data_IF_124635736864
#
_entry.id   IF_124635736864
#
_cell.length_a   1.000
_cell.length_b   1.000
_cell.length_c   1.000
_cell.angle_alpha   90.00
_cell.angle_beta   90.00
_cell.angle_gamma   90.00
#
_symmetry.space_group_name_H-M   'P 1'
#
loop_
_entity.id
_entity.type
_entity.pdbx_description
1 polymer ?
#
# COMPACT_ATOMS: atom_id res chain seq x y z
N UNK A 1 -69.00 -66.52 -10.68
CA UNK A 1 -68.83 -65.56 -10.11
C UNK A 1 -67.09 -65.70 -10.56
N UNK A 2 -66.80 -64.52 -11.32
CA UNK A 2 -65.39 -65.02 -11.81
C UNK A 2 -64.30 -64.30 -11.43
N UNK A 3 -63.14 -64.95 -11.32
CA UNK A 3 -62.19 -64.92 -10.23
C UNK A 3 -60.93 -64.01 -11.45
N UNK A 4 -60.84 -62.80 -10.85
CA UNK A 4 -60.19 -61.32 -11.68
C UNK A 4 -58.72 -61.45 -11.12
N UNK A 5 -57.83 -62.36 -11.90
CA UNK A 5 -56.18 -61.86 -11.03
C UNK A 5 -55.82 -60.66 -11.94
N UNK A 6 -55.47 -59.94 -10.89
CA UNK A 6 -54.73 -58.68 -11.22
C UNK A 6 -53.48 -58.94 -10.80
N UNK A 7 -52.34 -59.19 -11.86
CA UNK A 7 -51.65 -59.29 -11.86
C UNK A 7 -50.44 -57.92 -12.08
N UNK A 8 -49.67 -56.89 -10.80
CA UNK A 8 -49.30 -56.25 -10.59
C UNK A 8 -47.76 -56.24 -10.86
N UNK A 9 -47.29 -56.46 -12.06
CA UNK A 9 -45.52 -55.67 -12.80
C UNK A 9 -45.40 -55.03 -12.09
N UNK A 10 -44.49 -54.93 -11.02
CA UNK A 10 -43.44 -53.86 -10.22
C UNK A 10 -42.31 -53.56 -11.04
N UNK A 11 -42.27 -53.09 -11.88
CA UNK A 11 -41.39 -52.80 -12.27
C UNK A 11 -40.54 -51.44 -11.19
N UNK A 12 -38.99 -51.68 -11.07
CA UNK A 12 -38.18 -51.40 -10.52
C UNK A 12 -38.04 -49.68 -11.16
N UNK A 13 -38.36 -48.49 -10.41
CA UNK A 13 -37.84 -47.38 -10.61
C UNK A 13 -36.65 -46.99 -9.87
N UNK A 14 -35.47 -47.09 -11.46
CA UNK A 14 -34.29 -46.57 -11.00
C UNK A 14 -34.67 -45.29 -10.28
N UNK A 15 -34.22 -44.75 -8.78
CA UNK A 15 -33.64 -43.28 -8.90
C UNK A 15 -32.98 -42.94 -9.91
N UNK A 16 -33.33 -41.59 -10.70
CA UNK A 16 -33.44 -41.12 -11.71
C UNK A 16 -31.93 -39.74 -10.92
N UNK A 17 -30.59 -40.32 -10.76
CA UNK A 17 -29.86 -39.06 -10.57
C UNK A 17 -29.97 -38.11 -10.54
N UNK A 18 -30.50 -37.67 -9.16
CA UNK A 18 -30.78 -36.98 -8.52
C UNK A 18 -29.59 -35.78 -7.85
N UNK A 19 -28.22 -36.41 -8.20
CA UNK A 19 -26.87 -36.08 -7.74
C UNK A 19 -26.16 -35.36 -8.85
N UNK A 20 -26.26 -35.58 -9.98
CA UNK A 20 -25.67 -34.80 -10.93
C UNK A 20 -25.71 -33.68 -11.83
N UNK A 21 -27.39 -32.88 -11.00
CA UNK A 21 -28.21 -32.09 -11.06
C UNK A 21 -28.05 -31.14 -10.15
N UNK A 22 -26.95 -31.19 -8.96
CA UNK A 22 -26.68 -30.34 -8.45
C UNK A 22 -25.23 -29.96 -8.98
N UNK A 23 -26.15 -28.77 -10.25
CA UNK A 23 -25.21 -27.32 -10.54
C UNK A 23 -23.76 -27.23 -10.32
N UNK A 24 -23.02 -27.98 -11.28
CA UNK A 24 -21.94 -26.98 -11.82
C UNK A 24 -22.58 -25.68 -12.08
N UNK A 25 -22.54 -25.06 -11.03
CA UNK A 25 -22.32 -23.50 -10.63
C UNK A 25 -21.78 -23.05 -11.70
N UNK A 26 -21.69 -22.44 -12.96
CA UNK A 26 -20.94 -21.89 -13.68
C UNK A 26 -19.89 -20.86 -13.00
N UNK A 27 -18.94 -21.01 -12.70
CA UNK A 27 -17.73 -20.44 -12.04
C UNK A 27 -17.67 -19.22 -13.02
N UNK A 28 -18.01 -18.00 -13.00
CA UNK A 28 -17.88 -16.85 -13.52
C UNK A 28 -16.43 -16.53 -13.46
N UNK A 29 -15.28 -16.55 -14.89
CA UNK A 29 -14.31 -16.26 -15.02
C UNK A 29 -14.74 -14.99 -15.93
N UNK A 30 -14.76 -13.71 -15.43
CA UNK A 30 -14.98 -12.87 -16.32
C UNK A 30 -13.94 -12.33 -17.05
N UNK A 31 -12.45 -12.86 -16.78
CA UNK A 31 -11.15 -12.21 -17.30
C UNK A 31 -10.37 -13.32 -17.91
N UNK A 32 -10.87 -14.77 -17.80
CA UNK A 32 -10.37 -15.79 -18.53
C UNK A 32 -9.12 -15.98 -18.33
N UNK A 33 -8.77 -15.97 -17.26
CA UNK A 33 -7.67 -16.71 -16.63
C UNK A 33 -7.53 -17.93 -16.22
N UNK A 34 -8.56 -18.55 -15.94
CA UNK A 34 -8.76 -19.75 -15.47
C UNK A 34 -8.86 -19.93 -14.47
N UNK A 35 -8.97 -18.60 -14.02
CA UNK A 35 -9.75 -18.75 -12.01
C UNK A 35 -10.95 -18.36 -11.90
N UNK A 36 -11.72 -18.40 -11.05
CA UNK A 36 -13.00 -18.21 -10.72
C UNK A 36 -13.11 -16.71 -10.37
N UNK A 37 -13.90 -15.89 -10.52
CA UNK A 37 -13.94 -14.28 -9.89
C UNK A 37 -14.38 -14.35 -8.69
N UNK A 38 -14.85 -15.43 -8.02
CA UNK A 38 -15.52 -15.86 -6.62
C UNK A 38 -14.41 -16.24 -5.82
N UNK A 39 -13.39 -17.19 -6.23
CA UNK A 39 -12.06 -17.46 -5.65
C UNK A 39 -11.14 -16.52 -5.64
N UNK A 40 -10.90 -15.71 -6.81
CA UNK A 40 -9.97 -14.84 -6.67
C UNK A 40 -10.37 -13.70 -5.39
N UNK A 41 -11.48 -13.04 -5.77
CA UNK A 41 -12.26 -12.08 -4.55
C UNK A 41 -12.15 -13.07 -3.41
N UNK A 42 -12.55 -14.14 -2.94
CA UNK A 42 -12.40 -14.45 -1.55
C UNK A 42 -10.87 -14.77 -1.08
N UNK A 43 -9.18 -15.07 -1.95
CA UNK A 43 -8.43 -15.08 -1.92
C UNK A 43 -7.75 -13.69 -1.81
N UNK A 44 -8.46 -12.73 -1.76
CA UNK A 44 -7.69 -11.27 -1.64
C UNK A 44 -8.16 -10.66 -0.80
N UNK A 45 -9.55 -11.31 -0.18
CA UNK A 45 -9.77 -10.73 1.48
C UNK A 45 -9.43 -11.55 2.63
N UNK A 46 -8.75 -12.68 1.64
CA UNK A 46 -7.68 -13.94 3.17
C UNK A 46 -6.84 -12.94 3.53
N UNK A 47 -6.43 -12.89 2.47
CA UNK A 47 -4.72 -12.51 2.39
C UNK A 47 -4.43 -10.74 2.26
N UNK A 48 -5.60 -10.16 2.62
CA UNK A 48 -5.45 -8.39 2.64
C UNK A 48 -4.31 -8.02 3.31
N UNK A 49 -3.28 -7.22 2.87
CA UNK A 49 -2.15 -6.51 3.97
C UNK A 49 -2.60 -5.96 4.77
N UNK A 50 -2.09 -5.36 5.83
CA UNK A 50 -2.04 -4.50 6.70
C UNK A 50 -0.97 -3.18 6.51
N UNK A 51 -1.81 -2.20 6.17
CA UNK A 51 -0.39 -1.28 5.65
C UNK A 51 -0.61 -0.63 7.19
N UNK A 52 1.18 0.51 7.12
CA UNK A 52 1.75 1.19 8.65
C UNK A 52 1.59 2.18 7.74
N UNK A 53 0.53 3.16 7.90
CA UNK A 53 1.01 4.62 6.53
C UNK A 53 1.31 5.81 8.18
N UNK A 54 1.91 6.41 7.18
CA UNK A 54 2.09 7.62 8.51
C UNK A 54 1.23 8.38 8.56
N UNK A 55 1.25 9.07 9.55
CA UNK A 55 0.38 9.84 10.28
C UNK A 55 0.16 11.45 9.44
N UNK A 56 1.44 11.19 9.00
CA UNK A 56 1.41 12.86 8.37
C UNK A 56 1.89 12.31 7.01
N UNK A 57 1.10 11.07 6.43
CA UNK A 57 0.77 11.44 4.77
C UNK A 57 0.38 12.19 4.27
N UNK A 58 0.71 12.57 3.06
CA UNK A 58 0.59 14.03 2.49
C UNK A 58 -0.75 13.57 1.38
N UNK A 59 -0.54 12.35 1.24
CA UNK A 59 -1.71 12.40 0.23
C UNK A 59 -2.99 11.47 1.00
N UNK A 60 -3.08 11.31 2.20
CA UNK A 60 -3.63 10.81 3.02
C UNK A 60 -3.74 8.79 2.66
N UNK A 61 -4.85 8.59 2.32
CA UNK A 61 -4.95 6.97 2.12
C UNK A 61 -4.74 7.04 0.60
N UNK A 62 -5.04 5.15 0.77
CA UNK A 62 -4.86 5.28 -0.78
C UNK A 62 -6.21 5.36 -1.49
N UNK A 63 -6.17 5.95 -2.64
CA UNK A 63 -7.12 6.76 -3.51
C UNK A 63 -8.15 5.48 -3.92
N UNK A 64 -9.32 5.69 -4.48
CA UNK A 64 -9.91 5.39 -5.71
C UNK A 64 -10.38 5.80 -6.83
N UNK A 65 -10.61 5.32 -7.58
CA UNK A 65 -11.18 6.07 -9.00
C UNK A 65 -12.30 5.85 -9.74
N UNK A 66 -12.73 6.42 -10.33
CA UNK A 66 -13.83 6.42 -11.36
C UNK A 66 -14.00 5.25 -12.13
N UNK A 67 -14.97 4.65 -11.88
CA UNK A 67 -15.06 3.23 -12.79
C UNK A 67 -15.45 3.46 -13.81
N UNK A 68 -15.41 2.71 -15.29
CA UNK A 68 -15.60 3.37 -16.51
C UNK A 68 -14.90 4.54 -16.99
N UNK A 69 -13.91 5.05 -16.95
CA UNK A 69 -13.19 5.90 -17.19
C UNK A 69 -12.27 5.63 -17.76
N UNK A 70 -11.49 6.34 -19.02
CA UNK A 70 -10.70 5.70 -19.40
C UNK A 70 -9.22 6.65 -19.01
N UNK A 71 -9.61 7.85 -18.47
CA UNK A 71 -8.74 8.38 -17.33
C UNK A 71 -8.72 8.04 -15.81
N UNK A 72 -7.90 7.89 -15.32
CA UNK A 72 -8.04 8.29 -13.97
C UNK A 72 -8.24 9.51 -13.24
N UNK A 73 -9.10 9.34 -12.65
CA UNK A 73 -9.85 10.97 -11.55
C UNK A 73 -10.37 10.13 -10.72
N UNK A 74 -9.52 10.60 -9.49
CA UNK A 74 -9.85 10.67 -8.02
C UNK A 74 -11.61 10.65 -7.66
N UNK A 75 -11.64 9.24 -7.04
CA UNK A 75 -13.07 9.50 -6.65
C UNK A 75 -13.12 10.00 -5.42
N UNK A 76 -12.07 8.95 -4.08
CA UNK A 76 -11.97 9.30 -3.28
C UNK A 76 -10.89 8.82 -2.41
N UNK A 77 -10.08 9.32 -0.97
CA UNK A 77 -9.22 8.71 -0.42
C UNK A 77 -9.47 7.81 0.90
N UNK A 78 -9.88 6.09 0.61
CA UNK A 78 -10.71 5.86 1.80
C UNK A 78 -10.30 4.74 2.11
N UNK A 79 -8.80 4.09 1.34
CA UNK A 79 -7.92 3.60 1.49
C UNK A 79 -8.44 2.11 1.51
N UNK A 80 -8.74 2.35 -0.03
CA UNK A 80 -9.84 1.27 -1.13
C UNK A 80 -8.27 0.49 -1.48
N UNK A 81 -7.75 -0.92 -1.68
CA UNK A 81 -7.28 -1.49 -2.11
C UNK A 81 -7.72 -2.27 -3.79
N UNK A 82 -6.62 -2.01 -4.95
CA UNK A 82 -7.19 -2.93 -6.10
C UNK A 82 -6.31 -3.96 -5.98
N UNK A 83 -6.78 -5.28 -6.18
CA UNK A 83 -6.45 -6.77 -6.19
C UNK A 83 -6.13 -7.19 -7.47
N UNK A 84 -5.79 -8.17 -7.79
CA UNK A 84 -4.85 -8.71 -9.00
C UNK A 84 -5.32 -9.84 -8.20
N UNK A 85 -5.77 -11.25 -9.21
CA UNK A 85 -5.16 -13.05 -8.53
C UNK A 85 -5.00 -13.66 -9.82
N UNK A 86 -4.13 -14.18 -9.83
CA UNK A 86 -3.73 -15.44 -11.18
C UNK A 86 -3.30 -16.33 -11.12
N UNK A 87 -2.99 -17.58 -11.78
CA UNK A 87 -2.66 -18.74 -11.79
C UNK A 87 -1.28 -18.61 -11.89
N UNK A 88 -0.37 -19.73 -11.12
CA UNK A 88 0.92 -19.83 -11.33
C UNK A 88 1.65 -20.98 -11.54
N UNK A 89 2.43 -21.61 -12.01
CA UNK A 89 2.93 -22.71 -11.89
C UNK A 89 4.47 -22.52 -11.28
N UNK A 90 4.95 -23.70 -10.97
CA UNK A 90 6.24 -23.36 -10.98
C UNK A 90 6.94 -24.83 -10.73
N UNK A 91 8.34 -25.07 -10.48
CA UNK A 91 9.17 -26.64 -10.69
C UNK A 91 9.55 -26.25 -9.17
N UNK A 92 9.59 -25.66 -8.90
CA UNK A 92 10.63 -25.02 -7.67
C UNK A 92 9.36 -25.54 -6.15
N UNK A 93 8.05 -25.39 -6.40
CA UNK A 93 7.31 -25.54 -5.38
C UNK A 93 5.89 -25.88 -6.14
N UNK A 94 5.67 -27.33 -5.35
CA UNK A 94 4.57 -28.16 -5.68
C UNK A 94 3.53 -27.55 -5.06
N UNK A 95 2.04 -28.36 -6.23
CA UNK A 95 0.52 -27.79 -5.84
C UNK A 95 0.21 -26.75 -6.74
N UNK A 96 -1.34 -26.31 -6.61
CA UNK A 96 -1.88 -25.51 -6.73
C UNK A 96 -1.48 -23.53 -6.63
N UNK A 97 -1.15 -23.36 -7.45
CA UNK A 97 -0.45 -21.76 -6.84
C UNK A 97 -1.38 -20.59 -7.49
N UNK A 98 -1.33 -19.68 -6.78
CA UNK A 98 -1.73 -18.28 -7.26
C UNK A 98 -1.51 -17.45 -6.87
N UNK A 99 -1.06 -16.19 -7.79
CA UNK A 99 -0.13 -14.95 -7.14
C UNK A 99 -1.01 -14.26 -6.79
N UNK A 100 -1.27 -13.10 -5.57
CA UNK A 100 -2.24 -12.22 -5.22
C UNK A 100 -0.97 -10.82 -5.42
N UNK A 101 -1.75 -10.21 -6.20
CA UNK A 101 -1.07 -8.56 -5.79
C UNK A 101 -2.04 -7.93 -5.39
N UNK A 102 -1.63 -6.51 -4.31
CA UNK A 102 -2.55 -5.70 -4.22
C UNK A 102 -1.71 -4.65 -4.16
N UNK A 103 -2.32 -3.22 -4.92
CA UNK A 103 -2.12 -2.03 -5.08
C UNK A 103 -2.78 -0.88 -4.33
N UNK A 104 -1.78 -0.31 -3.82
CA UNK A 104 -2.26 1.03 -3.04
C UNK A 104 -2.11 2.44 -4.10
N UNK A 105 -2.98 3.16 -4.26
CA UNK A 105 -2.95 3.81 -5.72
C UNK A 105 -3.10 4.78 -4.84
N UNK A 106 -2.40 6.32 -5.87
CA UNK A 106 -2.45 7.31 -4.68
C UNK A 106 -2.13 8.57 -5.74
N UNK A 107 -2.90 9.28 -5.30
CA UNK A 107 -3.20 10.32 -6.47
C UNK A 107 -2.30 11.34 -6.73
N UNK A 108 -1.23 11.11 -5.70
CA UNK A 108 0.45 12.30 -6.05
C UNK A 108 1.49 11.18 -4.78
N UNK A 109 2.85 11.29 -5.94
CA UNK A 109 3.81 10.95 -4.87
C UNK A 109 4.14 12.37 -4.18
N UNK A 110 4.67 12.75 -3.45
CA UNK A 110 5.21 13.91 -2.67
C UNK A 110 6.45 13.62 -2.33
N UNK A 111 6.92 12.88 -1.94
CA UNK A 111 8.62 12.85 -1.73
C UNK A 111 9.39 13.69 -2.34
N UNK A 112 10.67 13.59 -2.21
CA UNK A 112 11.67 14.27 -3.28
C UNK A 112 11.35 13.94 -4.55
N UNK A 113 11.17 15.10 -5.47
CA UNK A 113 10.81 15.16 -7.12
C UNK A 113 9.18 14.16 -7.46
N UNK A 114 8.66 13.98 -6.52
CA UNK A 114 7.21 13.56 -6.37
C UNK A 114 6.27 14.27 -7.68
N UNK A 115 5.50 13.46 -8.07
CA UNK A 115 4.89 13.46 -9.27
C UNK A 115 3.33 13.00 -9.17
N UNK A 116 2.22 13.78 -10.27
CA UNK A 116 1.19 13.14 -9.71
C UNK A 116 1.07 11.80 -10.27
N UNK A 117 0.05 10.84 -9.57
CA UNK A 117 -0.45 9.62 -9.61
C UNK A 117 0.87 8.42 -9.49
N UNK A 118 0.87 7.89 -8.58
CA UNK A 118 1.29 6.94 -7.56
C UNK A 118 0.61 5.61 -7.66
N UNK A 119 1.48 4.04 -7.84
CA UNK A 119 1.09 2.78 -8.06
C UNK A 119 2.13 2.20 -7.33
N UNK A 120 2.07 1.17 -6.21
CA UNK A 120 2.98 0.56 -5.39
C UNK A 120 2.09 -0.30 -5.16
N UNK A 121 3.04 -1.67 -4.57
CA UNK A 121 2.36 -2.90 -4.70
C UNK A 121 2.74 -3.93 -3.93
N UNK A 122 2.30 -4.86 -3.25
CA UNK A 122 2.56 -5.76 -2.46
C UNK A 122 1.95 -6.79 -2.95
N UNK A 123 2.96 -8.11 -3.07
CA UNK A 123 2.45 -9.15 -4.08
C UNK A 123 2.72 -10.27 -2.58
N UNK A 124 1.88 -11.54 -3.23
CA UNK A 124 1.50 -12.90 -2.06
C UNK A 124 1.57 -13.77 -2.89
N UNK A 125 2.79 -15.16 -3.07
CA UNK A 125 2.04 -16.55 -3.53
C UNK A 125 1.11 -17.43 -2.75
N UNK A 126 0.35 -17.88 -2.76
CA UNK A 126 -0.37 -18.89 -2.23
C UNK A 126 -0.53 -19.84 -2.79
N UNK A 127 -0.87 -20.69 -1.64
CA UNK A 127 -0.83 -22.60 -2.32
C UNK A 127 -2.03 -23.65 -1.64
N UNK A 128 -2.84 -24.05 -2.41
CA UNK A 128 -3.48 -25.08 -1.86
C UNK A 128 -3.06 -25.92 -1.33
N UNK A 129 -3.67 -26.56 -0.05
CA UNK A 129 -2.85 -27.43 1.04
C UNK A 129 -3.06 -29.03 0.30
N UNK A 130 -4.72 -28.99 -0.16
CA UNK A 130 -5.12 -30.18 -0.68
C UNK A 130 -5.31 -30.01 -1.90
N UNK A 131 -5.14 -31.01 -2.91
CA UNK A 131 -5.61 -30.70 -4.08
C UNK A 131 -7.09 -31.93 -4.47
N UNK A 132 -7.89 -31.99 -3.68
CA UNK A 132 -9.08 -32.99 -3.49
C UNK A 132 -10.30 -32.84 -2.87
N UNK A 133 -10.97 -31.59 -2.84
CA UNK A 133 -11.85 -31.02 -2.10
C UNK A 133 -12.15 -29.89 -2.50
N UNK A 134 -14.04 -29.87 -2.33
CA UNK A 134 -14.47 -28.49 -2.77
C UNK A 134 -14.31 -27.32 -1.86
N UNK A 135 -13.04 -27.34 -1.37
CA UNK A 135 -12.85 -26.24 -0.18
C UNK A 135 -11.35 -26.55 0.26
N UNK A 136 -10.41 -25.91 -0.67
CA UNK A 136 -9.21 -26.06 -0.90
C UNK A 136 -8.22 -24.81 0.82
N UNK A 137 -7.96 -25.52 1.49
CA UNK A 137 -7.62 -24.15 2.70
C UNK A 137 -5.94 -23.87 2.32
N UNK A 138 -6.37 -22.69 1.92
CA UNK A 138 -5.00 -21.72 1.07
C UNK A 138 -4.03 -21.41 1.94
N UNK A 139 -2.94 -21.11 1.99
CA UNK A 139 -1.63 -20.75 2.56
C UNK A 139 -0.68 -20.07 1.98
N UNK A 140 -0.51 -18.68 2.43
CA UNK A 140 0.52 -17.86 1.66
C UNK A 140 1.82 -18.76 1.78
N UNK A 141 2.80 -18.31 0.61
CA UNK A 141 4.01 -18.99 1.32
C UNK A 141 4.78 -17.82 1.13
N UNK A 142 5.20 -17.55 0.00
CA UNK A 142 6.20 -15.64 0.50
C UNK A 142 5.25 -14.80 0.10
N UNK A 143 6.41 -13.46 0.63
CA UNK A 143 5.39 -12.31 0.22
C UNK A 143 6.71 -11.41 -0.25
N UNK A 144 6.09 -10.76 -1.37
CA UNK A 144 7.20 -9.80 -1.83
C UNK A 144 6.54 -8.15 -1.94
N UNK A 145 7.43 -7.03 -1.68
CA UNK A 145 7.27 -5.58 -1.67
C UNK A 145 7.95 -5.02 -2.37
N UNK A 146 7.36 -4.05 -3.41
CA UNK A 146 7.80 -3.25 -4.43
C UNK A 146 8.33 -2.48 -3.26
N UNK A 147 9.61 -1.83 -4.13
CA UNK A 147 9.94 -0.32 -3.47
C UNK A 147 10.76 0.03 -4.30
N UNK A 148 10.60 1.37 -4.56
CA UNK A 148 11.28 1.90 -6.13
C UNK A 148 11.77 0.80 -7.11
N UNK A 149 10.63 0.65 -7.36
CA UNK A 149 10.82 -0.65 -8.65
C UNK A 149 10.81 0.44 -10.14
N UNK A 150 11.46 0.11 -10.61
CA UNK A 150 12.36 0.37 -12.17
C UNK A 150 12.85 1.39 -12.16
N UNK A 151 13.27 1.57 -11.00
CA UNK A 151 14.27 2.95 -10.73
C UNK A 151 15.73 2.41 -10.11
N UNK A 152 16.36 3.55 -10.22
CA UNK A 152 17.89 3.00 -9.69
C UNK A 152 17.84 3.02 -8.53
N UNK A 153 16.61 2.91 -7.34
CA UNK A 153 16.46 3.07 -6.34
C UNK A 153 15.86 1.74 -5.96
N UNK A 154 15.72 0.72 -6.43
CA UNK A 154 14.99 -0.56 -6.59
C UNK A 154 15.18 -1.20 -5.30
N UNK A 155 14.38 -0.87 -4.12
CA UNK A 155 15.21 -1.75 -2.90
C UNK A 155 13.64 -2.70 -2.48
N UNK A 156 12.96 -3.29 -3.37
CA UNK A 156 12.32 -4.42 -3.39
C UNK A 156 12.43 -5.16 -2.71
N UNK A 157 11.36 -6.37 -1.91
CA UNK A 157 11.84 -7.08 -0.88
C UNK A 157 11.21 -8.38 -0.87
N UNK A 158 11.73 -9.50 -0.48
CA UNK A 158 10.61 -10.67 -0.27
C UNK A 158 10.93 -11.76 0.97
N UNK A 159 10.36 -12.51 1.32
CA UNK A 159 9.85 -13.18 3.05
C UNK A 159 9.55 -14.25 2.97
N UNK A 160 9.54 -15.26 3.32
CA UNK A 160 8.93 -16.36 3.77
C UNK A 160 7.65 -15.89 4.49
N UNK A 161 6.15 -16.63 3.78
CA UNK A 161 5.05 -15.89 4.97
C UNK A 161 5.09 -16.34 6.26
N UNK A 162 5.97 -17.64 6.81
CA UNK A 162 5.94 -17.74 8.17
C UNK A 162 7.01 -16.73 9.07
N UNK A 163 7.85 -16.51 8.13
CA UNK A 163 9.18 -15.26 8.81
C UNK A 163 8.22 -14.21 8.99
N UNK A 164 6.84 -13.92 8.38
CA UNK A 164 6.50 -13.05 8.46
C UNK A 164 4.94 -12.90 9.66
N UNK A 165 4.64 -14.23 9.78
CA UNK A 165 3.29 -14.40 10.85
C UNK A 165 2.30 -14.30 9.95
N UNK A 166 2.47 -14.56 8.26
CA UNK A 166 1.63 -14.30 7.64
C UNK A 166 0.87 -15.46 6.68
N UNK A 167 1.42 -16.67 7.08
CA UNK A 167 0.56 -17.58 6.40
C UNK A 167 -0.90 -18.00 6.67
N UNK A 168 -1.46 -17.21 6.95
CA UNK A 168 -3.30 -17.60 7.18
C UNK A 168 -3.74 -15.94 7.21
N UNK A 169 -3.17 -15.13 6.35
CA UNK A 169 -3.78 -13.52 6.76
C UNK A 169 -2.53 -13.16 5.97
N UNK A 170 -2.77 -11.46 5.78
CA UNK A 170 -2.57 -10.70 5.14
C UNK A 170 -1.28 -10.13 6.05
N UNK A 171 0.13 -9.69 5.02
CA UNK A 171 1.59 -9.46 5.68
C UNK A 171 1.17 -8.07 6.28
N UNK A 172 2.11 -7.33 7.06
CA UNK A 172 2.58 -6.29 7.71
C UNK A 172 2.88 -5.40 6.31
N UNK A 173 2.97 -4.57 5.93
CA UNK A 173 3.48 -3.85 5.54
C UNK A 173 4.11 -2.20 5.77
N UNK A 174 5.26 -1.58 5.47
CA UNK A 174 5.62 -0.16 5.68
C UNK A 174 5.44 0.44 4.64
N UNK A 175 4.46 1.49 4.74
CA UNK A 175 4.66 2.51 3.31
C UNK A 175 5.55 3.60 3.90
N UNK A 176 6.31 3.85 2.46
CA UNK A 176 7.29 5.55 3.24
C UNK A 176 6.25 6.36 2.91
N UNK A 177 6.50 7.46 3.81
CA UNK A 177 5.71 8.87 3.95
C UNK A 177 6.14 9.78 2.43
N UNK A 178 4.87 9.81 1.66
CA UNK A 178 4.91 10.86 0.84
C UNK A 178 5.83 9.94 -0.65
N UNK A 179 6.43 8.79 -0.71
CA UNK A 179 7.29 8.02 -1.86
C UNK A 179 6.36 6.50 -1.98
N UNK A 180 5.71 6.65 -0.68
CA UNK A 180 4.98 5.07 -0.87
C UNK A 180 5.57 3.72 -1.48
N UNK A 181 6.94 3.47 -1.35
CA UNK A 181 7.48 2.53 -1.31
C UNK A 181 6.86 1.55 -0.08
N UNK A 182 6.67 0.06 -0.64
CA UNK A 182 6.42 -0.96 0.48
C UNK A 182 7.53 -1.79 1.28
N UNK A 183 7.76 -2.27 1.92
CA UNK A 183 8.80 -2.89 2.96
C UNK A 183 7.92 -3.47 3.71
N UNK A 184 8.78 -4.86 3.99
CA UNK A 184 8.47 -6.21 5.07
C UNK A 184 8.85 -6.01 6.09
N UNK A 185 9.61 -5.03 6.52
CA UNK A 185 9.79 -4.50 7.67
C UNK A 185 10.23 -3.14 7.65
N UNK A 186 9.71 -2.62 9.07
CA UNK A 186 10.46 -1.09 9.03
C UNK A 186 11.54 -0.55 9.02
N UNK A 187 12.60 -1.45 9.27
CA UNK A 187 14.01 -0.98 9.16
C UNK A 187 14.39 -1.22 7.49
N UNK A 188 13.57 -1.62 6.93
CA UNK A 188 13.69 -1.43 5.41
C UNK A 188 13.30 -0.19 4.90
N UNK A 189 12.60 0.62 5.44
CA UNK A 189 12.24 1.94 5.03
C UNK A 189 13.63 3.05 5.12
N UNK A 190 14.27 2.36 5.58
CA UNK A 190 16.11 3.08 5.66
C UNK A 190 16.99 3.06 4.66
N UNK A 191 16.92 1.95 4.04
CA UNK A 191 17.82 1.10 3.14
C UNK A 191 17.86 1.69 1.45
N UNK A 192 17.09 2.40 1.07
CA UNK A 192 17.27 2.75 -0.18
C UNK A 192 17.81 4.02 -0.57
N UNK A 193 17.89 4.57 -1.89
CA UNK A 193 18.58 5.85 -2.10
C UNK A 193 18.44 7.34 -0.77
N UNK A 194 17.71 7.24 -0.01
CA UNK A 194 16.98 7.77 1.33
C UNK A 194 15.45 8.27 1.04
N UNK A 195 15.15 9.33 1.52
CA UNK A 195 14.05 9.65 1.85
C UNK A 195 13.02 9.15 2.15
N UNK A 196 12.46 7.85 2.52
CA UNK A 196 12.09 7.00 3.07
C UNK A 196 11.68 6.67 4.45
N UNK A 197 10.13 7.64 5.07
CA UNK A 197 10.18 7.38 6.35
C UNK A 197 9.40 6.76 6.60
N UNK A 198 9.28 5.17 7.59
CA UNK A 198 8.32 4.61 8.24
C UNK A 198 7.63 5.09 9.40
N UNK A 199 8.03 6.18 10.07
CA UNK A 199 7.76 6.57 11.51
C UNK A 199 6.57 6.85 11.60
N UNK A 200 5.95 6.82 13.17
CA UNK A 200 4.99 7.21 13.49
C UNK A 200 3.34 7.05 12.48
N UNK A 201 3.50 5.21 12.06
CA UNK A 201 2.74 5.16 11.06
C UNK A 201 1.60 4.58 12.10
N UNK A 202 0.23 4.09 11.55
CA UNK A 202 -0.85 3.52 11.90
C UNK A 202 -1.09 2.63 11.30
N UNK A 203 -1.90 1.27 11.92
CA UNK A 203 -2.00 0.58 11.07
C UNK A 203 -3.44 0.86 10.42
N UNK A 204 -3.54 0.37 9.26
CA UNK A 204 -4.43 0.92 8.43
C UNK A 204 -4.85 -0.78 7.57
N UNK A 205 -6.25 -1.03 7.82
CA UNK A 205 -7.02 -2.25 7.25
C UNK A 205 -7.82 -1.66 6.11
N UNK A 206 -7.38 -2.37 4.49
CA UNK A 206 -8.40 -1.89 3.73
C UNK A 206 -9.87 -2.28 4.14
N UNK A 207 -10.75 -1.53 3.90
CA UNK A 207 -11.87 -1.98 3.86
C UNK A 207 -12.84 -2.55 2.95
N UNK A 208 -12.01 -2.35 1.82
CA UNK A 208 -12.90 -2.49 0.59
C UNK A 208 -11.16 -3.34 -0.53
N UNK A 209 -11.71 -4.41 -1.14
CA UNK A 209 -10.67 -4.81 -2.21
C UNK A 209 -11.55 -4.41 -3.90
N UNK A 210 -10.95 -4.24 -4.65
CA UNK A 210 -11.59 -4.34 -6.04
C UNK A 210 -10.96 -4.96 -6.78
N UNK A 211 -10.93 -6.42 -7.58
CA UNK A 211 -10.47 -6.97 -8.58
C UNK A 211 -10.46 -6.64 -9.70
N UNK A 212 -9.23 -6.01 -10.34
CA UNK A 212 -9.22 -5.20 -11.31
C UNK A 212 -9.27 -6.52 -12.49
N UNK A 213 -8.88 -7.42 -12.32
CA UNK A 213 -8.87 -8.62 -13.32
C UNK A 213 -7.13 -8.52 -14.14
N UNK A 214 -7.62 -9.16 -15.07
CA UNK A 214 -6.16 -9.37 -16.07
C UNK A 214 -5.63 -8.52 -16.94
N UNK A 215 -4.52 -8.03 -17.48
CA UNK A 215 -3.76 -6.91 -18.04
C UNK A 215 -4.90 -6.87 -19.64
N UNK A 216 -5.25 -7.83 -19.83
CA UNK A 216 -5.95 -8.49 -21.24
C UNK A 216 -7.66 -8.08 -21.31
N UNK A 217 -8.36 -8.27 -19.78
CA UNK A 217 -9.35 -8.27 -19.53
C UNK A 217 -9.68 -7.48 -18.44
N UNK A 218 -10.04 -6.46 -18.08
CA UNK A 218 -9.81 -5.59 -16.56
C UNK A 218 -11.72 -6.00 -16.23
N UNK A 219 -11.43 -5.90 -15.13
CA UNK A 219 -12.88 -6.06 -14.56
C UNK A 219 -13.25 -4.87 -13.51
N UNK A 220 -14.67 -4.79 -12.79
CA UNK A 220 -15.10 -3.59 -12.07
C UNK A 220 -14.99 -2.03 -12.77
N UNK A 221 -14.66 -1.87 -14.00
CA UNK A 221 -14.46 -0.94 -14.30
C UNK A 221 -13.13 -0.29 -14.36
N UNK A 222 -12.28 -0.61 -14.48
CA UNK A 222 -11.04 -0.44 -14.07
C UNK A 222 -10.19 0.16 -15.48
N UNK A 223 -10.84 0.63 -16.47
CA UNK A 223 -9.96 0.94 -17.72
C UNK A 223 -9.45 2.25 -17.62
N UNK A 224 -9.50 2.89 -17.06
CA UNK A 224 -8.15 3.90 -16.72
C UNK A 224 -6.60 3.52 -16.24
N UNK A 225 -6.38 1.88 -16.08
CA UNK A 225 -5.14 0.81 -16.13
C UNK A 225 -4.24 1.03 -17.30
N UNK A 226 -5.16 1.44 -18.19
CA UNK A 226 -4.75 1.46 -19.63
C UNK A 226 -4.38 2.65 -20.19
N UNK A 227 -4.78 3.92 -19.37
CA UNK A 227 -4.30 5.12 -19.52
C UNK A 227 -2.95 5.63 -19.59
N UNK A 228 -2.43 6.16 -20.51
CA UNK A 228 -0.87 6.64 -20.63
C UNK A 228 0.01 7.55 -19.77
N UNK A 229 -1.26 8.20 -19.14
CA UNK A 229 -0.81 8.86 -17.83
C UNK A 229 -0.45 8.74 -16.86
N UNK A 230 -0.69 7.05 -16.39
CA UNK A 230 -0.28 6.62 -15.83
C UNK A 230 0.05 4.68 -16.34
N UNK A 231 1.87 4.63 -15.87
CA UNK A 231 2.32 3.35 -16.38
C UNK A 231 1.53 2.10 -15.74
N UNK A 232 0.38 2.31 -14.91
CA UNK A 232 -0.23 1.29 -13.68
C UNK A 232 -0.60 -0.26 -14.66
N UNK A 233 -0.69 -0.35 -15.91
CA UNK A 233 -0.86 -1.64 -17.19
C UNK A 233 0.73 -2.54 -16.37
N UNK A 234 2.07 -1.56 -16.95
CA UNK A 234 3.20 -2.90 -16.70
C UNK A 234 3.29 -2.93 -14.97
N UNK A 235 2.74 -2.52 -13.96
CA UNK A 235 2.91 -3.11 -12.82
C UNK A 235 2.32 -4.41 -12.35
N UNK A 236 0.94 -4.99 -13.49
CA UNK A 236 -0.11 -6.33 -13.93
C UNK A 236 1.02 -7.45 -14.11
N UNK A 237 1.98 -7.37 -14.00
CA UNK A 237 3.31 -8.40 -14.00
C UNK A 237 3.27 -9.59 -12.95
N UNK A 238 4.45 -10.65 -13.02
CA UNK A 238 4.46 -11.47 -12.27
C UNK A 238 5.86 -11.30 -11.23
N UNK A 239 5.85 -11.02 -9.76
CA UNK A 239 6.62 -10.76 -9.18
C UNK A 239 7.74 -12.52 -8.68
N UNK A 240 6.69 -13.15 -8.59
CA UNK A 240 7.52 -14.61 -8.19
C UNK A 240 8.31 -15.55 -9.16
N UNK A 241 9.26 -15.07 -9.46
CA UNK A 241 10.01 -15.89 -11.03
C UNK A 241 10.23 -16.98 -10.70
N UNK A 242 10.67 -17.63 -10.97
CA UNK A 242 11.34 -19.25 -10.91
C UNK A 242 12.43 -19.08 -9.87
N UNK A 243 13.26 -18.28 -9.97
CA UNK A 243 14.50 -18.07 -9.63
C UNK A 243 14.40 -17.57 -8.09
N UNK A 244 13.56 -16.55 -8.13
CA UNK A 244 13.25 -15.93 -6.66
C UNK A 244 12.76 -17.19 -5.85
N UNK A 245 11.31 -17.61 -6.12
CA UNK A 245 10.75 -18.87 -5.66
C UNK A 245 12.19 -20.07 -4.84
N UNK A 246 12.76 -20.61 -5.30
CA UNK A 246 13.99 -21.29 -5.38
C UNK A 246 15.12 -20.35 -4.59
N UNK A 247 15.22 -19.28 -4.46
CA UNK A 247 15.83 -19.21 -3.45
C UNK A 247 15.44 -18.69 -2.51
N UNK A 248 14.00 -18.30 -2.00
CA UNK A 248 13.35 -18.32 -0.70
C UNK A 248 12.85 -19.56 -0.35
N UNK A 249 12.63 -20.58 -1.30
CA UNK A 249 12.76 -22.29 -0.70
C UNK A 249 13.76 -22.93 0.29
N UNK A 250 14.62 -22.28 -0.98
CA UNK A 250 16.24 -22.93 -0.17
C UNK A 250 16.73 -22.17 1.28
N UNK A 251 15.97 -20.46 1.36
CA UNK A 251 17.10 -20.26 2.47
C UNK A 251 16.70 -20.52 3.91
N UNK A 252 17.58 -20.83 4.40
CA UNK A 252 17.29 -21.29 6.37
C UNK A 252 17.34 -19.89 7.29
N UNK A 253 17.74 -18.66 6.77
CA UNK A 253 17.77 -17.66 7.61
C UNK A 253 16.55 -17.29 7.56
N UNK A 254 15.95 -17.43 8.70
CA UNK A 254 14.71 -16.28 9.14
C UNK A 254 14.50 -14.45 8.33
N UNK A 255 13.30 -14.01 7.99
CA UNK A 255 13.28 -12.99 8.01
C UNK A 255 13.48 -12.11 6.06
N UNK A 256 13.02 -11.05 6.19
CA UNK A 256 13.08 -10.42 4.82
C UNK A 256 14.66 -10.40 4.27
N UNK A 257 14.83 -11.15 2.72
CA UNK A 257 15.39 -10.89 2.01
C UNK A 257 15.08 -9.72 0.95
N UNK A 258 16.57 -8.59 0.62
CA UNK A 258 16.76 -7.89 -0.44
C UNK A 258 16.70 -8.74 -1.59
N UNK A 259 15.94 -7.97 -2.89
CA UNK A 259 15.91 -8.48 -4.34
C UNK A 259 17.11 -7.78 -4.95
N UNK A 260 17.37 -6.44 -4.78
CA UNK A 260 18.20 -6.02 -5.28
C UNK A 260 19.81 -5.84 -5.03
N UNK A 261 20.31 -5.40 -6.18
CA UNK A 261 21.47 -5.58 -6.61
C UNK A 261 22.63 -4.98 -5.80
N UNK A 262 23.99 -5.28 -5.88
CA UNK A 262 25.08 -4.28 -5.09
C UNK A 262 25.56 -2.91 -5.54
N UNK A 263 25.35 -1.95 -4.49
CA UNK A 263 25.26 -0.52 -5.29
C UNK A 263 25.83 -0.08 -6.10
N UNK A 264 25.23 0.09 -7.36
CA UNK A 264 26.53 0.93 -8.59
C UNK A 264 26.66 2.02 -7.86
N UNK A 265 27.39 2.27 -8.55
CA UNK A 265 28.52 3.80 -8.02
C UNK A 265 27.57 4.98 -8.49
N UNK A 266 26.42 4.91 -9.09
CA UNK A 266 25.30 6.14 -9.31
C UNK A 266 24.95 6.33 -8.17
N UNK A 267 24.33 5.05 -7.83
CA UNK A 267 23.25 5.03 -6.03
C UNK A 267 23.83 5.46 -5.13
N UNK A 268 25.09 5.17 -4.50
CA UNK A 268 25.88 5.72 -3.39
C UNK A 268 26.34 7.54 -4.04
N UNK A 269 26.32 8.09 -5.23
CA UNK A 269 26.08 9.52 -5.23
C UNK A 269 24.78 10.07 -5.02
N UNK A 270 23.63 9.25 -5.40
CA UNK A 270 22.62 9.85 -5.04
C UNK A 270 22.25 9.64 -3.67
N UNK A 271 22.54 8.30 -3.03
CA UNK A 271 22.06 8.39 -1.50
C UNK A 271 23.13 9.85 -0.90
N UNK A 272 24.25 9.98 -0.86
CA UNK A 272 24.98 11.13 -0.52
C UNK A 272 24.77 12.56 -0.90
N UNK A 273 23.76 12.76 -2.15
CA UNK A 273 23.16 13.86 -2.47
C UNK A 273 22.40 14.19 -1.68
N UNK A 274 21.15 13.01 -1.45
CA UNK A 274 20.01 13.01 -0.91
C UNK A 274 20.17 13.19 0.27
N UNK A 275 20.81 12.91 1.32
CA UNK A 275 21.36 13.02 2.78
C UNK A 275 22.22 14.66 2.69
N UNK A 276 22.72 14.69 1.98
CA UNK A 276 23.01 16.50 1.85
C UNK A 276 22.20 16.88 1.99
N UNK A 277 21.07 17.24 0.84
CA UNK A 277 19.65 17.82 0.59
C UNK A 277 18.90 17.55 1.67
N UNK A 278 18.76 16.67 2.54
CA UNK A 278 18.33 16.14 3.61
C UNK A 278 18.94 17.37 4.89
N UNK A 279 20.17 17.14 5.01
CA UNK A 279 20.50 17.96 6.12
C UNK A 279 20.16 19.59 5.31
N UNK A 280 20.60 20.35 4.32
CA UNK A 280 20.16 21.44 3.69
C UNK A 280 18.45 21.65 4.29
N UNK A 281 17.16 20.52 3.38
CA UNK A 281 16.05 20.73 4.25
C UNK A 281 15.65 21.00 5.69
N UNK A 282 16.25 20.26 7.02
CA UNK A 282 16.58 19.95 7.39
C UNK A 282 17.18 21.84 8.56
N UNK A 283 17.85 21.72 7.64
CA UNK A 283 18.84 23.19 8.17
C UNK A 283 17.67 24.61 7.83
N UNK A 284 17.12 24.17 6.95
CA UNK A 284 15.94 25.45 6.39
C UNK A 284 15.24 25.85 7.28
N UNK A 285 14.93 24.15 7.98
CA UNK A 285 13.68 24.46 8.78
C UNK A 285 14.05 24.70 10.66
N UNK A 286 15.21 24.43 10.02
CA UNK A 286 15.88 25.30 11.70
C UNK A 286 16.11 26.29 11.66
N UNK A 287 16.40 27.14 10.61
CA UNK A 287 16.66 28.96 10.47
C UNK A 287 15.33 29.35 10.26
N UNK A 288 14.34 28.65 9.73
CA UNK A 288 12.86 29.50 9.55
C UNK A 288 12.63 29.69 11.39
N UNK A 289 12.91 28.43 11.91
CA UNK A 289 12.56 28.53 13.56
C UNK A 289 13.26 29.53 13.95
N UNK A 290 14.68 29.30 13.49
CA UNK A 290 15.25 30.57 14.34
C UNK A 290 14.95 31.98 13.76
N UNK A 291 14.50 32.26 12.69
CA UNK A 291 14.00 33.75 12.38
C UNK A 291 12.78 34.12 13.18
N UNK A 292 11.48 33.32 13.16
CA UNK A 292 10.69 33.53 13.89
C UNK A 292 10.94 33.70 15.07
N UNK A 293 11.63 32.67 15.94
CA UNK A 293 12.11 33.09 17.25
C UNK A 293 12.90 34.79 17.39
N UNK A 294 13.80 34.75 16.44
CA UNK A 294 14.63 35.75 16.60
C UNK A 294 13.46 37.22 16.81
N UNK A 295 12.44 36.94 15.70
CA UNK A 295 11.80 38.56 14.89
C UNK A 295 10.27 38.38 16.49
N UNK A 296 10.37 37.11 17.30
CA UNK A 296 9.63 36.86 18.39
C UNK A 296 10.15 37.94 19.35
N UNK A 297 11.33 37.55 19.80
CA UNK A 297 12.33 38.36 20.68
C UNK A 297 12.79 39.95 20.23
N UNK A 298 12.85 40.42 18.96
CA UNK A 298 12.75 41.32 18.69
C UNK A 298 11.43 42.15 18.83
N UNK A 299 10.23 41.84 18.66
CA UNK A 299 9.24 42.70 18.87
C UNK A 299 8.40 42.65 20.26
N UNK A 300 9.27 41.88 21.00
CA UNK A 300 9.10 42.11 22.83
C UNK A 300 9.94 42.65 23.20
N UNK A 301 11.32 42.62 22.62
CA UNK A 301 11.77 43.81 23.04
C UNK A 301 12.11 45.21 22.70
N UNK A 302 11.67 45.61 21.78
CA UNK A 302 10.72 47.11 20.88
C UNK A 302 9.65 46.77 21.68
N UNK A 303 8.44 46.15 21.88
CA UNK A 303 7.55 46.47 23.21
C UNK A 303 7.93 46.60 24.54
N UNK A 304 8.99 45.97 24.56
CA UNK A 304 9.39 46.48 25.89
C UNK A 304 9.80 48.04 26.33
N UNK A 305 10.92 48.59 25.27
CA UNK A 305 11.24 49.51 25.30
C UNK A 305 10.42 50.99 24.82
N UNK A 306 9.63 50.56 24.02
CA UNK A 306 8.34 51.49 23.93
C UNK A 306 7.30 52.14 25.38
N UNK A 307 6.95 50.65 26.12
CA UNK A 307 6.84 50.87 27.32
C UNK A 307 7.80 51.77 28.45
N UNK A 308 8.58 51.38 28.33
CA UNK A 308 9.95 52.15 29.07
C UNK A 308 10.02 53.46 28.58
N UNK A 309 9.83 54.15 27.39
CA UNK A 309 9.92 55.30 26.69
C UNK A 309 8.57 56.19 27.34
N UNK A 310 7.35 55.70 27.10
CA UNK A 310 6.16 56.18 27.40
C UNK A 310 5.89 55.74 28.81
N UNK A 311 6.94 55.43 29.89
CA UNK A 311 6.72 55.25 31.25
C UNK A 311 7.76 56.76 31.79
N UNK A 312 8.85 56.59 31.09
CA UNK A 312 9.26 57.92 30.85
C UNK A 312 9.41 59.22 31.03
N UNK A 313 8.66 59.49 29.36
CA UNK A 313 7.93 60.70 29.29
C UNK A 313 6.60 61.09 30.24
N UNK A 314 6.21 60.12 31.28
CA UNK A 314 5.10 60.33 31.91
C UNK A 314 5.38 60.89 33.10
N UNK A 315 6.56 60.46 33.67
CA UNK A 315 7.45 60.72 34.95
C UNK A 315 7.98 62.56 34.36
N UNK A 316 8.34 62.28 33.37
CA UNK A 316 9.19 64.19 32.99
C UNK A 316 7.26 64.69 32.95
N UNK A 317 6.76 64.30 32.27
CA UNK A 317 5.47 65.24 32.40
C UNK A 317 4.75 65.08 33.84
N UNK A 318 4.84 64.75 34.45
CA UNK A 318 4.55 64.69 35.72
C UNK A 318 5.26 65.48 36.71
N UNK A 319 6.76 65.53 36.71
CA UNK A 319 7.56 66.20 37.52
C UNK A 319 7.63 68.17 36.77
N UNK A 320 7.70 67.84 35.62
CA UNK A 320 7.09 69.62 34.69
C UNK A 320 6.18 70.11 35.48
N UNK A 321 5.11 69.21 35.27
CA UNK A 321 3.77 69.79 35.61
C UNK A 321 3.39 70.21 37.58
N UNK A 322 4.45 69.24 38.43
CA UNK A 322 4.42 69.98 39.84
C UNK A 322 5.45 71.01 39.84
N UNK A 323 6.31 71.14 39.01
CA UNK A 323 7.06 72.11 38.98
C UNK A 323 6.48 73.70 38.24
N UNK A 324 5.92 73.60 37.50
CA UNK A 324 4.78 74.63 36.63
C UNK A 324 3.36 75.38 37.64
N UNK A 325 3.15 74.13 38.55
CA UNK A 325 2.15 74.52 39.52
C UNK A 325 0.68 74.16 38.49
N UNK A 326 1.27 73.31 37.91
CA UNK A 326 -0.04 73.00 37.09
C UNK A 326 -0.43 71.70 37.73
N UNK A 327 -1.34 71.71 38.65
CA UNK A 327 -2.20 71.13 39.40
C UNK A 327 -3.61 70.40 38.91
N UNK A 328 -3.43 68.51 38.27
CA UNK A 328 -4.49 68.36 38.02
C UNK A 328 -5.82 68.26 39.06
N UNK A 329 -6.30 69.21 38.53
CA UNK A 329 -8.31 69.25 39.53
C UNK A 329 -8.65 67.37 38.77
#
# INVERSE_FOLDING_TARGET
>A
MPLFLLVCLALPLRPADVEDEVRAAVILDADRDGLGDELEQALLEQFVPVLQLSARECDGLPAVFHPGLPQPQLLARNGTLYGQAFPRTSSAVSGRLIELHYYHLWTRDCGRGGHDLDAEHVSVLVRAQTTAGAQDEWKALFWYAAAHEDTVCDFSSAAKAKDLEAEDRGATVWVSRGKHASFLHRGACTWGCGGDVCENSKAWRATRIINVGEARALLNGTEWIRSTHWPMLEKLGIDFTEELMVSLNKRKDPGVMTLHVPLRAPQAVLLAGDSTADALAVSGNKTGGAIETAGTRTGNAVAKSTKGTGRALRATFRETGRFLGINRK
#
